data_IF_097340040423
#
_entry.id   IF_097340040423
#
_cell.length_a   1.000
_cell.length_b   1.000
_cell.length_c   1.000
_cell.angle_alpha   90.00
_cell.angle_beta   90.00
_cell.angle_gamma   90.00
#
_symmetry.space_group_name_H-M   'P 1'
#
loop_
_entity.id
_entity.type
_entity.pdbx_description
1 polymer ?
#
# COMPACT_ATOMS: atom_id res chain seq x y z
N UNK A 1 0.06 -10.61 7.05
CA UNK A 1 0.27 -10.36 6.00
C UNK A 1 -1.24 -10.08 5.43
N UNK A 2 -1.39 -9.72 5.03
CA UNK A 2 -2.68 -9.27 4.44
C UNK A 2 -2.76 -8.48 3.57
N UNK A 3 -4.00 -8.66 2.19
CA UNK A 3 -4.03 -7.76 1.21
C UNK A 3 -5.54 -7.21 1.22
N UNK A 4 -5.66 -6.22 1.29
CA UNK A 4 -6.79 -5.18 1.16
C UNK A 4 -7.09 -4.41 0.05
N UNK A 5 -8.03 -4.97 -1.27
CA UNK A 5 -8.28 -4.24 -2.31
C UNK A 5 -8.62 -3.12 -1.96
N UNK A 6 -8.89 -2.38 -3.15
CA UNK A 6 -9.84 -1.29 -3.06
C UNK A 6 -10.93 -1.54 -4.10
N UNK A 7 -12.26 -0.77 -4.52
CA UNK A 7 -13.31 -1.28 -4.70
C UNK A 7 -13.43 0.16 -5.93
N UNK A 8 -13.29 1.14 -5.88
CA UNK A 8 -13.16 2.28 -7.05
C UNK A 8 -12.35 2.23 -8.18
N UNK A 9 -10.94 1.40 -7.83
CA UNK A 9 -9.75 1.35 -8.62
C UNK A 9 -9.07 -0.12 -8.64
N UNK A 10 -8.19 -0.13 -9.69
CA UNK A 10 -7.20 -1.26 -9.45
C UNK A 10 -6.23 -1.00 -8.61
N UNK A 11 -6.40 -0.96 -7.59
CA UNK A 11 -5.42 -0.45 -6.61
C UNK A 11 -5.71 -1.38 -4.87
N UNK A 12 -4.27 -1.81 -4.65
CA UNK A 12 -4.53 -2.45 -3.37
C UNK A 12 -3.12 -2.59 -1.90
N UNK A 13 -3.69 -2.67 -1.15
CA UNK A 13 -2.64 -2.51 0.24
C UNK A 13 -2.10 -3.81 0.62
N UNK A 14 -1.26 -4.19 0.73
CA UNK A 14 -0.51 -5.05 1.34
C UNK A 14 0.26 -4.38 3.26
N UNK A 15 -0.46 -5.11 3.78
CA UNK A 15 -0.34 -4.80 5.03
C UNK A 15 0.93 -6.23 5.68
N UNK A 16 1.39 -5.79 6.53
CA UNK A 16 2.39 -6.98 7.18
C UNK A 16 1.48 -7.30 8.39
N UNK A 17 1.14 -6.92 9.46
CA UNK A 17 0.67 -7.03 10.92
C UNK A 17 -0.39 -6.18 11.18
N UNK A 18 -1.38 -6.71 11.32
CA UNK A 18 -2.42 -6.47 11.90
C UNK A 18 -2.45 -5.96 13.48
N UNK A 19 -3.45 -4.64 13.77
CA UNK A 19 -3.73 -4.49 15.06
C UNK A 19 -2.74 -3.57 15.71
N UNK A 20 -1.57 -3.25 14.73
CA UNK A 20 -0.45 -1.76 15.45
C UNK A 20 -0.62 -0.44 14.58
N UNK A 21 -0.34 0.69 14.50
CA UNK A 21 -0.38 1.70 13.49
C UNK A 21 0.82 0.98 12.31
N UNK A 22 0.58 1.62 10.92
CA UNK A 22 1.01 1.06 10.11
C UNK A 22 2.03 2.77 9.23
N UNK A 23 2.94 2.32 8.57
CA UNK A 23 3.60 3.23 7.48
C UNK A 23 3.97 2.61 6.61
N UNK A 24 3.96 3.22 5.30
CA UNK A 24 4.48 2.92 4.10
C UNK A 24 4.72 3.81 3.26
N UNK A 25 4.73 3.04 2.00
CA UNK A 25 4.49 3.71 0.59
C UNK A 25 3.56 3.26 -0.43
N UNK A 26 3.36 4.12 -1.08
CA UNK A 26 2.09 3.99 -2.58
C UNK A 26 3.00 3.95 -3.37
N UNK A 27 2.95 3.03 -4.00
CA UNK A 27 3.62 3.34 -5.92
C UNK A 27 2.11 3.13 -6.54
N UNK A 28 2.53 4.10 -8.07
CA UNK A 28 1.91 3.78 -8.99
C UNK A 28 2.42 3.55 -10.29
N UNK A 29 1.96 2.46 -11.00
CA UNK A 29 2.88 1.88 -12.25
C UNK A 29 1.96 1.08 -13.53
N UNK A 30 1.75 0.97 -14.09
CA UNK A 30 0.80 0.00 -15.02
C UNK A 30 0.76 -0.99 -14.54
N UNK A 31 1.82 -1.87 -13.83
CA UNK A 31 1.11 -3.08 -12.95
C UNK A 31 2.08 -3.08 -12.02
N UNK A 32 1.29 -3.32 -10.81
CA UNK A 32 2.29 -3.61 -9.16
C UNK A 32 1.91 -5.09 -8.81
N UNK A 33 2.91 -6.02 -8.43
CA UNK A 33 2.86 -7.30 -8.50
C UNK A 33 2.23 -7.83 -6.62
N UNK A 34 1.55 -7.86 -6.46
CA UNK A 34 1.21 -8.46 -5.02
C UNK A 34 2.34 -8.98 -4.29
N UNK A 35 2.67 -9.75 -4.75
CA UNK A 35 4.27 -10.69 -4.19
C UNK A 35 5.26 -9.41 -3.62
N UNK A 36 5.77 -8.43 -4.85
CA UNK A 36 6.83 -7.47 -4.59
C UNK A 36 5.64 -6.55 -3.30
N UNK A 37 5.08 -6.12 -3.64
CA UNK A 37 4.41 -5.31 -2.47
C UNK A 37 4.27 -6.36 -0.85
N UNK A 38 4.13 -7.46 -0.66
CA UNK A 38 4.06 -8.09 0.60
C UNK A 38 5.71 -8.00 0.85
N UNK A 39 6.80 -8.28 -0.09
CA UNK A 39 7.97 -8.45 0.31
C UNK A 39 8.49 -6.63 1.04
N UNK A 40 7.90 -5.72 0.01
CA UNK A 40 8.26 -4.04 0.33
C UNK A 40 7.60 -4.21 2.18
N UNK A 41 6.17 -4.53 2.71
CA UNK A 41 5.53 -4.20 3.45
C UNK A 41 6.85 -5.54 4.34
N UNK A 42 6.71 -6.04 4.35
CA UNK A 42 7.40 -7.05 5.55
C UNK A 42 8.63 -5.90 5.77
N UNK A 43 9.69 -5.89 4.57
CA UNK A 43 11.30 -4.97 4.72
C UNK A 43 10.40 -3.56 5.49
N UNK A 44 9.88 -2.70 5.35
CA UNK A 44 9.17 -2.01 6.00
C UNK A 44 8.89 -2.16 7.30
N UNK A 45 8.56 -3.19 7.74
CA UNK A 45 8.18 -3.66 8.95
C UNK A 45 9.16 -3.68 10.18
N UNK A 46 10.24 -4.79 9.33
CA UNK A 46 11.57 -4.88 9.87
C UNK A 46 12.56 -3.63 10.41
N UNK A 47 12.66 -2.58 9.12
CA UNK A 47 12.95 -1.35 9.01
C UNK A 47 12.55 -0.37 10.62
N UNK A 48 11.02 -0.28 10.47
CA UNK A 48 11.01 0.47 11.77
C UNK A 48 11.20 -0.40 12.91
N UNK A 49 11.08 -1.90 13.20
CA UNK A 49 11.55 -2.92 14.52
C UNK A 49 12.52 -2.65 14.99
N UNK A 50 14.16 -2.13 13.80
CA UNK A 50 15.24 -1.79 14.07
C UNK A 50 15.64 -0.95 14.54
N UNK A 51 14.75 0.52 14.63
CA UNK A 51 14.86 1.66 14.63
C UNK A 51 14.14 1.59 15.97
N UNK A 52 13.76 0.80 16.78
CA UNK A 52 12.62 0.68 18.30
C UNK A 52 11.26 1.06 17.80
N UNK A 53 10.46 1.17 16.62
CA UNK A 53 9.11 1.49 16.61
C UNK A 53 8.18 0.44 16.01
N UNK A 54 7.65 0.29 16.91
CA UNK A 54 6.07 -0.76 16.91
C UNK A 54 5.27 -0.75 16.25
N UNK A 55 5.66 -0.11 14.59
CA UNK A 55 4.61 -0.52 13.39
C UNK A 55 4.77 -1.34 12.27
N UNK A 56 3.83 -1.54 11.57
CA UNK A 56 3.66 -2.64 10.59
C UNK A 56 4.02 -1.66 9.21
N UNK A 57 4.43 -2.68 8.70
CA UNK A 57 5.08 -1.95 7.15
C UNK A 57 3.72 -2.38 6.21
N UNK A 58 2.98 -0.51 5.47
CA UNK A 58 2.16 -0.66 4.33
C UNK A 58 2.75 -0.57 2.89
N UNK A 59 2.40 -1.40 1.98
CA UNK A 59 3.06 -1.03 0.76
C UNK A 59 1.70 -1.32 -0.34
N UNK A 60 1.22 0.31 -0.73
CA UNK A 60 0.35 0.04 -1.32
C UNK A 60 1.02 0.29 -2.82
N UNK A 61 -0.43 -0.11 -3.82
CA UNK A 61 -0.11 -0.16 -4.97
C UNK A 61 -1.98 0.03 -5.99
N UNK A 62 -1.27 1.10 -7.10
CA UNK A 62 -2.16 1.62 -7.37
C UNK A 62 -1.72 1.36 -9.26
N UNK A 63 -2.49 0.34 -10.17
CA UNK A 63 -2.36 0.20 -11.23
C UNK A 63 -2.97 1.04 -12.38
N UNK A 64 -2.31 1.75 -12.99
CA UNK A 64 -2.56 2.65 -13.51
C UNK A 64 -1.51 2.71 -14.71
N UNK A 65 -2.01 3.27 -16.16
CA UNK A 65 -0.87 3.87 -17.00
C UNK A 65 -1.18 5.49 -17.00
N UNK A 66 0.12 6.34 -17.44
CA UNK A 66 0.33 7.39 -17.18
C UNK A 66 -0.37 8.16 -17.55
N UNK A 67 -1.14 8.15 -18.59
CA UNK A 67 -2.33 9.11 -19.14
C UNK A 67 -3.50 9.39 -17.94
N UNK A 68 -3.64 8.32 -16.75
CA UNK A 68 -4.86 8.18 -15.68
C UNK A 68 -3.98 8.51 -14.49
N UNK A 69 -2.73 8.99 -14.23
CA UNK A 69 -2.58 8.65 -13.04
C UNK A 69 -2.92 9.75 -12.19
N UNK A 70 -3.68 11.21 -12.68
CA UNK A 70 -4.29 12.11 -11.70
C UNK A 70 -5.56 11.81 -11.17
N UNK A 71 -6.37 11.29 -11.93
CA UNK A 71 -7.65 10.12 -11.74
C UNK A 71 -7.76 9.21 -10.92
N UNK A 72 -6.84 7.91 -11.15
CA UNK A 72 -6.48 7.00 -10.04
C UNK A 72 -6.02 7.89 -9.03
N UNK A 73 -5.00 8.37 -8.64
CA UNK A 73 -4.46 9.12 -7.52
C UNK A 73 -5.82 9.70 -6.50
N UNK A 74 -6.79 10.49 -7.36
CA UNK A 74 -7.63 10.95 -6.90
C UNK A 74 -8.92 9.93 -6.17
N UNK A 75 -9.22 9.21 -7.10
CA UNK A 75 -10.09 8.07 -6.62
C UNK A 75 -9.55 7.28 -5.49
N UNK A 76 -7.70 6.93 -5.56
CA UNK A 76 -7.49 6.45 -4.14
C UNK A 76 -7.31 6.87 -3.01
N UNK A 77 -7.11 8.32 -3.04
CA UNK A 77 -7.06 9.13 -1.38
C UNK A 77 -8.56 9.27 -1.52
N UNK A 78 -9.96 9.50 -2.39
CA UNK A 78 -11.33 9.49 -1.80
C UNK A 78 -11.84 8.15 -1.40
N UNK A 79 -10.97 7.03 -1.76
CA UNK A 79 -11.70 5.72 -1.40
C UNK A 79 -11.30 5.56 0.17
N UNK A 80 -9.92 5.61 0.29
CA UNK A 80 -9.29 5.67 1.47
C UNK A 80 -9.44 6.75 2.91
N UNK A 81 -9.92 7.68 2.56
CA UNK A 81 -10.14 8.62 3.19
C UNK A 81 -11.75 8.31 3.87
N UNK A 82 -12.39 7.49 3.32
CA UNK A 82 -13.58 6.47 4.49
C UNK A 82 -13.67 5.84 5.63
N UNK A 83 -12.21 5.12 5.27
CA UNK A 83 -11.55 4.15 6.12
C UNK A 83 -11.12 4.53 7.48
#
# INVERSE_FOLDING_TARGET
MRIQKLNTIDAFFAIDLDGVPGRGIVRLAPRILQGGAKDLARSITYTLASLGQQETGISAGINSIPEERDKAITAFVQEISDW
#
